data_IF_025288869397
#
_entry.id   IF_025288869397
#
_cell.length_a   1.000
_cell.length_b   1.000
_cell.length_c   1.000
_cell.angle_alpha   90.00
_cell.angle_beta   90.00
_cell.angle_gamma   90.00
#
_symmetry.space_group_name_H-M   'P 1'
#
loop_
_entity.id
_entity.type
_entity.pdbx_description
1 polymer ?
#
# COMPACT_ATOMS: atom_id res chain seq x y z
N UNK A 1 3.33 -1.47 -59.61
CA UNK A 1 3.81 -2.58 -59.18
C UNK A 1 3.95 -2.47 -57.54
N UNK A 2 3.01 -2.27 -57.11
CA UNK A 2 1.78 -3.70 -56.96
C UNK A 2 2.74 -4.79 -56.72
N UNK A 3 2.94 -5.77 -55.04
CA UNK A 3 1.98 -6.46 -54.34
C UNK A 3 2.02 -5.98 -53.41
N UNK A 4 0.86 -6.49 -51.85
CA UNK A 4 -0.10 -7.33 -52.12
C UNK A 4 -0.30 -7.87 -50.37
N UNK A 5 -1.54 -7.12 -50.07
CA UNK A 5 -1.84 -7.54 -48.85
C UNK A 5 -2.09 -9.02 -48.44
N UNK A 6 -1.91 -9.61 -46.57
CA UNK A 6 -3.14 -10.24 -46.43
C UNK A 6 -2.26 -10.86 -45.23
N UNK A 7 -2.89 -10.02 -43.78
CA UNK A 7 -3.01 -11.04 -42.83
C UNK A 7 -2.30 -12.03 -42.25
N UNK A 8 -1.34 -12.34 -41.31
CA UNK A 8 -1.58 -12.73 -39.75
C UNK A 8 -1.17 -12.01 -38.60
N UNK A 9 -2.75 -11.70 -38.08
CA UNK A 9 -3.15 -11.31 -37.09
C UNK A 9 -2.94 -12.24 -35.72
N UNK A 10 -2.26 -11.90 -34.31
CA UNK A 10 -2.64 -12.31 -32.86
C UNK A 10 -1.96 -11.51 -31.80
N UNK A 11 -2.24 -10.50 -31.20
CA UNK A 11 -1.80 -10.84 -30.18
C UNK A 11 -0.83 -10.68 -29.43
N UNK A 12 0.06 -9.84 -28.82
CA UNK A 12 -0.62 -8.70 -27.67
C UNK A 12 -0.21 -7.42 -27.80
N UNK A 13 -1.07 -6.68 -27.62
CA UNK A 13 -1.50 -5.22 -27.47
C UNK A 13 -0.94 -4.77 -26.46
N UNK A 14 0.41 -4.16 -26.26
CA UNK A 14 0.35 -3.12 -25.03
C UNK A 14 1.86 -3.34 -24.45
N UNK A 15 2.61 -2.84 -24.88
CA UNK A 15 3.66 -1.78 -24.15
C UNK A 15 3.34 -0.64 -23.96
N UNK A 16 3.32 -1.15 -22.20
CA UNK A 16 3.33 -0.38 -21.48
C UNK A 16 3.94 -0.14 -20.01
N UNK A 17 5.43 -0.39 -20.35
CA UNK A 17 5.90 0.97 -19.48
C UNK A 17 5.86 0.33 -17.84
N UNK A 18 6.50 -0.62 -17.68
CA UNK A 18 6.82 0.04 -15.69
C UNK A 18 8.79 -0.08 -16.20
N UNK A 19 9.50 0.73 -16.46
CA UNK A 19 10.84 1.32 -15.84
C UNK A 19 10.87 0.55 -14.52
N UNK A 20 11.93 0.13 -13.89
CA UNK A 20 12.50 -0.22 -13.37
C UNK A 20 13.16 1.22 -12.73
N UNK A 21 12.30 2.28 -12.10
CA UNK A 21 12.32 3.43 -11.42
C UNK A 21 13.05 2.82 -10.04
N UNK A 22 14.50 3.24 -10.28
CA UNK A 22 15.05 3.65 -8.81
C UNK A 22 14.19 4.81 -8.51
N UNK A 23 12.65 5.13 -8.48
CA UNK A 23 12.05 5.88 -7.27
C UNK A 23 11.88 4.96 -6.09
N UNK A 24 12.85 5.25 -5.17
CA UNK A 24 12.84 4.68 -4.24
C UNK A 24 11.20 5.33 -3.03
N UNK A 25 10.56 4.60 -3.69
CA UNK A 25 8.97 4.72 -2.84
C UNK A 25 9.29 4.69 -1.45
N UNK A 26 9.18 6.09 -0.64
CA UNK A 26 9.13 6.13 0.86
C UNK A 26 8.28 4.48 1.62
N UNK A 27 7.17 4.68 1.09
CA UNK A 27 6.30 3.61 1.78
C UNK A 27 6.73 2.33 1.50
N UNK A 28 7.69 1.83 0.16
CA UNK A 28 8.30 0.78 -0.10
C UNK A 28 9.19 0.56 1.00
N UNK A 29 10.11 1.18 1.24
CA UNK A 29 11.20 1.69 2.61
C UNK A 29 10.55 1.35 3.77
N UNK A 30 9.34 2.01 4.19
CA UNK A 30 8.69 2.23 5.65
C UNK A 30 8.21 0.90 6.11
N UNK A 31 7.21 -0.17 4.88
CA UNK A 31 6.91 -1.51 4.95
C UNK A 31 7.86 -2.38 4.90
N UNK A 32 8.95 -2.15 4.42
CA UNK A 32 10.08 -3.50 4.52
C UNK A 32 10.58 -3.23 5.92
N UNK A 33 10.64 -1.94 6.15
CA UNK A 33 11.27 -1.46 7.19
C UNK A 33 10.56 -2.15 8.59
N UNK A 34 8.91 -1.69 8.28
CA UNK A 34 7.57 -2.45 9.78
C UNK A 34 7.93 -3.95 9.53
N UNK A 35 8.20 -4.68 8.35
CA UNK A 35 7.84 -6.02 8.09
C UNK A 35 9.49 -6.82 8.46
N UNK A 36 10.55 -5.85 8.52
CA UNK A 36 11.61 -6.64 9.17
C UNK A 36 11.56 -6.66 10.80
N UNK A 37 11.23 -5.28 11.12
CA UNK A 37 10.79 -5.22 12.58
C UNK A 37 9.89 -6.01 13.18
N UNK A 38 9.31 -7.06 12.92
CA UNK A 38 8.42 -8.21 12.80
C UNK A 38 8.75 -9.52 12.67
N UNK A 39 10.15 -9.61 12.00
CA UNK A 39 10.58 -11.27 12.05
C UNK A 39 10.52 -11.86 13.15
N UNK A 40 10.05 -12.96 12.52
CA UNK A 40 9.66 -14.33 13.27
C UNK A 40 8.51 -13.77 13.75
N UNK A 41 7.40 -13.18 13.76
CA UNK A 41 6.12 -12.61 14.66
C UNK A 41 4.97 -12.78 13.67
N UNK A 42 3.58 -13.48 13.45
CA UNK A 42 2.66 -13.66 12.46
C UNK A 42 2.31 -12.23 12.20
N UNK A 43 2.61 -11.05 12.61
CA UNK A 43 2.44 -9.43 12.50
C UNK A 43 3.48 -9.01 11.00
N UNK A 44 4.52 -9.94 10.53
CA UNK A 44 5.12 -9.44 9.74
C UNK A 44 4.38 -9.98 7.91
N UNK A 45 3.57 -11.04 8.24
CA UNK A 45 3.11 -11.55 7.20
C UNK A 45 1.65 -10.45 6.74
N UNK A 46 0.91 -10.22 8.29
CA UNK A 46 -0.06 -8.95 7.83
C UNK A 46 0.53 -7.89 6.92
N UNK A 47 1.72 -7.07 7.39
CA UNK A 47 2.65 -6.36 6.93
C UNK A 47 2.41 -6.58 5.19
N UNK A 48 2.72 -7.62 4.96
CA UNK A 48 3.25 -7.83 3.65
C UNK A 48 1.85 -7.76 2.70
N UNK A 49 0.66 -8.61 3.46
CA UNK A 49 -0.52 -8.85 2.94
C UNK A 49 -0.98 -7.23 2.38
N UNK A 50 -1.23 -6.24 3.62
CA UNK A 50 -1.31 -5.11 3.68
C UNK A 50 -0.57 -3.95 2.86
N UNK A 51 0.65 -3.92 2.28
CA UNK A 51 1.30 -4.09 1.23
C UNK A 51 0.57 -4.83 -0.21
N UNK A 52 0.70 -5.69 -0.69
CA UNK A 52 0.23 -5.77 -1.67
C UNK A 52 -1.18 -5.35 -1.58
N UNK A 53 -2.07 -5.80 -0.92
CA UNK A 53 -3.85 -5.13 -1.04
C UNK A 53 -3.54 -3.49 -0.94
N UNK A 54 -2.02 -2.10 -0.59
CA UNK A 54 -2.00 -1.33 -0.79
C UNK A 54 -2.02 -1.24 -2.56
N UNK A 55 -0.85 -1.89 -3.27
CA UNK A 55 -0.35 -1.75 -4.43
C UNK A 55 -1.56 -1.83 -5.55
N UNK A 56 -2.37 -3.04 -4.86
CA UNK A 56 -3.77 -3.76 -5.91
C UNK A 56 -4.78 -2.50 -5.73
N UNK A 57 -4.47 -1.54 -5.00
CA UNK A 57 -5.72 -0.43 -4.97
C UNK A 57 -7.07 -1.29 -3.95
N UNK A 58 -6.72 -1.47 -3.50
CA UNK A 58 -7.59 -2.76 -2.23
C UNK A 58 -7.32 -1.70 -0.51
N UNK A 59 -7.62 -0.55 -1.17
CA UNK A 59 -7.30 0.44 0.23
C UNK A 59 -7.81 0.44 1.72
N UNK A 60 -9.11 -0.15 1.48
CA UNK A 60 -9.92 -0.97 2.79
C UNK A 60 -9.04 -2.20 3.68
N UNK A 61 -8.94 -3.24 2.66
CA UNK A 61 -7.99 -3.93 3.29
C UNK A 61 -6.88 -3.87 3.90
N UNK A 62 -6.37 -2.75 2.79
CA UNK A 62 -4.32 -2.85 3.25
C UNK A 62 -4.92 -2.71 4.86
N UNK A 63 -5.88 -0.95 5.07
CA UNK A 63 -5.99 -0.29 6.41
C UNK A 63 -6.35 -1.26 7.67
N UNK A 64 -7.38 -2.65 7.28
CA UNK A 64 -8.12 -3.77 7.75
C UNK A 64 -6.70 -4.24 8.57
N UNK A 65 -5.67 -4.64 7.87
CA UNK A 65 -4.32 -5.41 7.72
C UNK A 65 -3.77 -4.55 8.95
N UNK A 66 -3.09 -3.23 8.46
CA UNK A 66 -2.28 -2.29 9.19
C UNK A 66 -3.05 -2.11 10.54
N UNK A 67 -4.52 -2.00 10.49
CA UNK A 67 -5.15 -2.00 11.94
C UNK A 67 -4.88 -3.52 12.72
N UNK A 68 -5.27 -4.44 12.22
CA UNK A 68 -4.88 -5.28 12.81
C UNK A 68 -3.49 -5.99 13.39
N UNK A 69 -2.28 -5.32 12.71
CA UNK A 69 -0.55 -4.78 12.84
C UNK A 69 -0.97 -4.63 14.44
N UNK A 70 -0.80 -3.22 14.32
CA UNK A 70 -1.22 -2.41 15.46
C UNK A 70 -2.15 -2.68 16.73
N UNK A 71 -2.95 -3.30 16.58
CA UNK A 71 -3.92 -4.06 17.51
C UNK A 71 -3.12 -5.14 18.10
N UNK A 72 -2.24 -5.64 17.69
CA UNK A 72 -1.15 -7.16 18.86
C UNK A 72 -0.45 -6.40 19.72
N UNK A 73 -0.01 -5.74 19.87
CA UNK A 73 0.40 -4.76 20.96
C UNK A 73 0.83 -3.54 20.99
N UNK A 74 1.32 -2.66 21.68
CA UNK A 74 2.35 -1.44 21.67
C UNK A 74 3.50 -1.62 20.53
N UNK A 75 3.66 -0.78 19.65
CA UNK A 75 4.76 -0.45 18.57
C UNK A 75 5.74 0.09 19.34
N UNK A 76 6.86 -0.25 19.13
CA UNK A 76 8.24 -0.25 19.33
C UNK A 76 8.57 1.70 18.51
N UNK A 77 9.47 2.32 19.04
CA UNK A 77 9.94 3.74 18.23
C UNK A 77 9.94 3.70 16.87
N UNK A 78 10.96 3.18 16.47
CA UNK A 78 11.32 2.67 15.04
C UNK A 78 9.99 1.95 14.30
N UNK A 79 8.89 0.88 14.97
CA UNK A 79 7.85 0.88 14.46
C UNK A 79 6.92 1.82 14.22
N UNK A 80 6.32 2.80 15.10
CA UNK A 80 5.74 3.96 15.02
C UNK A 80 5.99 4.56 14.36
N UNK A 81 7.60 4.69 13.53
CA UNK A 81 7.94 5.42 13.18
C UNK A 81 7.70 5.01 11.28
N UNK A 82 7.81 4.15 10.97
CA UNK A 82 7.80 2.90 10.07
C UNK A 82 5.84 3.09 9.69
N UNK A 83 5.25 3.09 10.65
CA UNK A 83 3.95 3.24 10.62
C UNK A 83 3.43 4.16 10.43
N UNK A 84 3.69 5.50 10.16
CA UNK A 84 3.45 6.74 10.75
C UNK A 84 3.57 6.96 8.89
N UNK A 85 5.33 6.23 8.52
CA UNK A 85 5.16 6.97 6.70
C UNK A 85 4.03 6.24 6.26
N UNK A 86 3.56 5.05 6.40
CA UNK A 86 2.78 4.43 5.77
C UNK A 86 1.44 4.56 5.18
N UNK A 87 0.97 5.25 6.84
CA UNK A 87 -0.24 6.13 7.33
C UNK A 87 -0.06 7.08 6.09
N UNK A 88 0.96 8.02 6.33
CA UNK A 88 0.97 9.43 5.76
C UNK A 88 0.86 9.54 3.89
N UNK A 89 1.25 8.62 4.08
CA UNK A 89 1.07 7.77 2.10
C UNK A 89 -0.38 7.37 1.60
N UNK A 90 -0.77 6.69 2.69
CA UNK A 90 -2.37 5.59 2.69
C UNK A 90 -3.29 7.12 2.62
N UNK A 91 -2.71 8.31 3.53
CA UNK A 91 -3.43 9.25 3.63
C UNK A 91 -3.41 9.90 2.31
N UNK A 92 -2.44 10.59 1.83
CA UNK A 92 -2.61 11.38 0.70
C UNK A 92 -3.15 10.32 -0.73
N UNK A 93 -2.72 9.44 -1.17
CA UNK A 93 -3.60 8.33 -2.27
C UNK A 93 -4.96 9.09 -1.96
N UNK A 94 -5.34 8.37 -0.73
CA UNK A 94 -6.94 8.66 -0.47
C UNK A 94 -7.22 9.90 -1.03
N UNK A 95 -6.88 10.52 -0.35
CA UNK A 95 -7.55 12.36 -0.44
C UNK A 95 -7.05 12.90 -2.20
N UNK A 96 -6.38 12.35 -2.78
CA UNK A 96 -5.50 12.56 -4.28
C UNK A 96 -6.59 12.09 -5.02
N UNK A 97 -7.23 10.88 -4.66
CA UNK A 97 -8.50 9.98 -5.61
C UNK A 97 -9.84 10.93 -5.01
N UNK A 98 -10.48 11.23 -5.57
CA UNK A 98 -12.30 11.99 -5.38
C UNK A 98 -12.56 10.81 -5.25
N UNK A 99 -12.86 9.56 -5.34
CA UNK A 99 -13.68 8.55 -5.60
C UNK A 99 -13.15 7.53 -4.04
N UNK A 100 -12.58 7.94 -3.53
CA UNK A 100 -11.47 7.18 -1.99
C UNK A 100 -11.97 8.65 -1.18
N UNK A 101 -11.48 9.77 -1.59
CA UNK A 101 -12.33 10.56 -0.54
C UNK A 101 -13.67 10.80 -0.12
N UNK A 102 -14.51 10.23 -0.98
CA UNK A 102 -15.91 10.12 -0.89
C UNK A 102 -16.80 8.90 0.09
N UNK A 103 -15.25 8.02 0.80
CA UNK A 103 -15.77 6.70 1.07
C UNK A 103 -15.44 6.96 2.38
N UNK A 104 -16.47 7.73 3.19
CA UNK A 104 -16.54 7.64 4.59
C UNK A 104 -16.44 6.16 5.83
N UNK A 105 -16.61 5.65 5.07
CA UNK A 105 -15.76 4.05 5.49
C UNK A 105 -14.50 3.99 5.48
N UNK A 106 -13.57 4.01 4.60
CA UNK A 106 -12.26 4.55 4.28
C UNK A 106 -11.82 5.46 5.20
N UNK A 107 -12.49 6.75 5.46
CA UNK A 107 -11.83 7.89 5.98
C UNK A 107 -11.57 7.08 7.18
N UNK A 108 -13.01 6.57 8.30
CA UNK A 108 -13.29 6.23 9.37
C UNK A 108 -12.26 4.99 9.75
N UNK A 109 -11.59 3.93 9.01
CA UNK A 109 -10.62 2.94 9.16
C UNK A 109 -9.32 3.99 8.73
N UNK A 110 -8.95 5.23 8.14
CA UNK A 110 -7.61 5.94 8.11
C UNK A 110 -7.28 6.31 9.50
N UNK A 111 -8.76 7.56 10.11
CA UNK A 111 -9.02 7.79 11.66
C UNK A 111 -8.54 6.91 12.52
N UNK A 112 -9.13 5.94 12.92
CA UNK A 112 -8.47 4.64 13.88
C UNK A 112 -7.14 4.14 13.62
N UNK A 113 -6.76 4.03 12.81
CA UNK A 113 -5.04 3.53 12.39
C UNK A 113 -4.60 4.45 12.38
N UNK A 114 -4.85 5.85 12.48
CA UNK A 114 -4.10 7.05 12.82
C UNK A 114 -3.71 7.59 14.70
N UNK A 115 -5.00 7.30 15.32
CA UNK A 115 -5.54 7.06 16.72
C UNK A 115 -4.61 5.84 17.11
N UNK A 116 -4.34 4.92 16.17
CA UNK A 116 -3.76 3.53 17.54
C UNK A 116 -2.42 3.94 16.88
N UNK A 117 -1.81 4.94 15.51
CA UNK A 117 -0.51 4.59 15.43
C UNK A 117 0.25 5.52 16.66
N UNK A 118 -0.71 6.56 16.57
CA UNK A 118 0.18 8.47 17.12
C UNK A 118 -0.86 8.44 18.54
N UNK A 119 -1.58 7.80 18.70
CA UNK A 119 -2.96 8.25 19.68
C UNK A 119 -2.01 7.25 21.19
N UNK A 120 -1.12 7.07 21.50
CA UNK A 120 -0.65 6.66 22.90
C UNK A 120 -0.12 7.62 23.28
N UNK A 121 -0.56 8.18 24.64
CA UNK A 121 0.04 8.53 25.56
C UNK A 121 0.04 7.85 27.20
#
# INVERSE_FOLDING_TARGET
MSEGWSCAIVICLGMGFLLAGCGQDPQANATADLAASFEGSPAREDVLKAKAAFEEGRYKESLLLFHQVVSRGPLTAPQKKAMAGIVGRLLQVIQDDSKLAGDAQLHRLMEMLILKTMGEN
#
